data_IF_627711355223
#
_entry.id   IF_627711355223
#
_cell.length_a   1.000
_cell.length_b   1.000
_cell.length_c   1.000
_cell.angle_alpha   90.00
_cell.angle_beta   90.00
_cell.angle_gamma   90.00
#
_symmetry.space_group_name_H-M   'P 1'
#
loop_
_entity.id
_entity.type
_entity.pdbx_description
1 polymer ?
#
# COMPACT_ATOMS: atom_id res chain seq x y z
N UNK A 1 -1.53 11.42 21.98
CA UNK A 1 -1.12 10.31 21.25
C UNK A 1 -0.38 10.47 20.04
N UNK A 2 0.62 10.04 19.91
CA UNK A 2 1.35 10.16 18.58
C UNK A 2 1.52 8.97 17.98
N UNK A 3 0.89 9.11 16.59
CA UNK A 3 0.50 8.28 15.15
C UNK A 3 2.19 8.19 14.40
N UNK A 4 2.27 7.04 14.26
CA UNK A 4 3.67 6.99 13.42
C UNK A 4 3.70 7.48 11.85
N UNK A 5 2.32 7.51 11.40
CA UNK A 5 2.10 8.34 10.04
C UNK A 5 0.54 8.68 10.11
N UNK A 6 0.39 9.76 9.61
CA UNK A 6 -0.79 10.52 9.59
C UNK A 6 -2.17 9.96 8.39
N UNK A 7 -2.86 9.15 8.98
CA UNK A 7 -3.62 8.74 7.83
C UNK A 7 -4.22 9.22 6.35
N UNK A 8 -4.65 10.61 7.07
CA UNK A 8 -4.72 11.32 6.33
C UNK A 8 -3.70 12.02 5.18
N UNK A 9 -2.75 12.20 5.43
CA UNK A 9 -1.68 12.40 4.70
C UNK A 9 -1.51 10.99 3.88
N UNK A 10 -1.46 9.99 4.60
CA UNK A 10 -1.50 8.42 3.58
C UNK A 10 -2.12 8.38 2.28
N UNK A 11 -3.93 8.83 2.83
CA UNK A 11 -4.58 8.73 1.55
C UNK A 11 -4.80 9.79 0.68
N UNK A 12 -3.95 10.75 1.06
CA UNK A 12 -3.68 12.29 0.10
C UNK A 12 -2.92 11.88 -1.20
N UNK A 13 -2.20 10.92 -1.11
CA UNK A 13 -1.73 10.56 -2.58
C UNK A 13 -2.35 9.33 -3.46
N UNK A 14 -2.00 10.05 -4.71
CA UNK A 14 -2.83 9.27 -5.74
C UNK A 14 -2.57 7.84 -5.70
N UNK A 15 -1.18 7.79 -5.53
CA UNK A 15 -0.61 6.18 -6.05
C UNK A 15 -1.30 5.62 -4.83
N UNK A 16 -1.17 5.80 -3.32
CA UNK A 16 -1.43 4.97 -2.18
C UNK A 16 -2.95 4.71 -2.61
N UNK A 17 -3.85 6.01 -2.63
CA UNK A 17 -5.31 5.42 -2.86
C UNK A 17 -5.51 4.12 -3.51
N UNK A 18 -4.79 3.99 -5.06
CA UNK A 18 -4.84 3.64 -6.24
C UNK A 18 -4.50 1.83 -5.77
N UNK A 19 -3.41 1.74 -4.86
CA UNK A 19 -2.97 0.59 -4.29
C UNK A 19 -4.00 -0.09 -3.54
N UNK A 20 -4.66 1.20 -2.58
CA UNK A 20 -5.72 0.33 -1.48
C UNK A 20 -7.21 -0.01 -1.94
N UNK A 21 -7.39 0.34 -3.34
CA UNK A 21 -8.66 0.52 -4.14
C UNK A 21 -7.98 -1.12 -4.81
N UNK A 22 -6.85 -1.74 -5.91
CA UNK A 22 -6.44 -3.20 -5.40
C UNK A 22 -6.79 -3.97 -4.66
N UNK A 23 -5.92 -3.47 -3.64
CA UNK A 23 -5.77 -4.60 -2.32
C UNK A 23 -7.85 -4.38 -1.81
N UNK A 24 -8.54 -3.72 -1.97
CA UNK A 24 -10.17 -3.86 -1.47
C UNK A 24 -10.42 -5.24 -1.86
N UNK A 25 -10.34 -6.00 -3.10
CA UNK A 25 -10.80 -7.25 -3.28
C UNK A 25 -9.82 -8.74 -3.72
N UNK A 26 -8.76 -7.97 -3.06
CA UNK A 26 -7.97 -9.53 -3.31
C UNK A 26 -6.03 -9.05 -2.72
N UNK A 27 -5.78 -9.98 -2.30
CA UNK A 27 -4.12 -10.05 -1.76
C UNK A 27 -3.57 -10.11 -2.59
N UNK A 28 -2.42 -9.26 -3.08
CA UNK A 28 -1.39 -9.06 -4.18
C UNK A 28 -0.27 -9.26 -3.36
N UNK A 29 0.85 -9.56 -4.25
CA UNK A 29 2.53 -9.74 -4.38
C UNK A 29 2.94 -7.94 -4.71
N UNK A 30 3.73 -7.46 -4.01
CA UNK A 30 4.67 -6.41 -4.46
C UNK A 30 4.69 -6.32 -5.86
N UNK A 31 4.76 -7.23 -6.38
CA UNK A 31 5.50 -7.54 -7.76
C UNK A 31 3.74 -7.15 -8.50
N UNK A 32 2.96 -8.03 -7.86
CA UNK A 32 1.98 -8.28 -8.92
C UNK A 32 1.02 -6.57 -9.03
N UNK A 33 1.04 -5.86 -7.23
CA UNK A 33 0.81 -4.18 -7.73
C UNK A 33 1.36 -3.43 -8.67
N UNK A 34 2.52 -4.08 -8.55
CA UNK A 34 3.57 -2.57 -9.44
C UNK A 34 3.36 -3.07 -10.85
N UNK A 35 2.81 -3.72 -11.16
CA UNK A 35 2.63 -4.05 -12.45
C UNK A 35 1.14 -2.80 -13.03
N UNK A 36 0.53 -2.88 -12.79
CA UNK A 36 -0.60 -2.27 -12.14
C UNK A 36 -0.32 -0.33 -12.10
N UNK A 37 0.97 -0.12 -12.10
CA UNK A 37 1.55 1.72 -12.22
C UNK A 37 2.66 1.60 -13.13
N UNK A 38 2.66 2.73 -13.70
CA UNK A 38 3.83 3.06 -14.40
C UNK A 38 4.99 3.45 -13.27
N UNK A 39 5.09 2.61 -12.85
CA UNK A 39 6.45 2.93 -11.55
C UNK A 39 7.42 1.85 -11.63
N UNK A 40 8.37 2.22 -11.19
CA UNK A 40 9.79 1.15 -10.49
C UNK A 40 9.37 0.31 -9.55
N UNK A 41 9.60 -0.81 -9.34
CA UNK A 41 9.23 -1.42 -7.93
C UNK A 41 9.50 -1.34 -6.94
N UNK A 42 10.67 -0.51 -6.81
CA UNK A 42 11.19 -0.08 -5.00
C UNK A 42 10.50 1.15 -4.45
N UNK A 43 9.63 1.95 -5.79
CA UNK A 43 9.31 3.26 -5.38
C UNK A 43 7.56 2.50 -4.90
N UNK A 44 7.22 1.51 -5.83
CA UNK A 44 6.00 0.84 -5.18
C UNK A 44 6.11 0.25 -3.98
N UNK A 45 6.97 -0.50 -3.79
CA UNK A 45 7.42 -0.79 -2.60
C UNK A 45 7.34 0.13 -0.96
N UNK A 46 7.90 1.13 -1.62
CA UNK A 46 8.14 2.49 -0.24
C UNK A 46 6.65 2.83 -0.16
N UNK A 47 5.33 2.43 -1.00
CA UNK A 47 4.34 3.10 -0.59
C UNK A 47 3.47 2.54 -0.12
N UNK A 48 3.77 0.83 0.00
CA UNK A 48 3.56 -0.24 0.47
C UNK A 48 4.08 0.10 1.71
N UNK A 49 4.89 0.54 1.96
CA UNK A 49 5.51 0.31 3.78
C UNK A 49 5.12 1.16 4.54
N UNK A 50 4.64 2.71 3.54
CA UNK A 50 3.68 3.91 4.34
C UNK A 50 2.84 3.67 4.69
N UNK A 51 2.05 2.88 4.09
CA UNK A 51 0.30 2.39 3.99
C UNK A 51 0.49 1.30 4.95
N UNK A 52 1.75 0.63 5.57
CA UNK A 52 1.74 -0.77 6.55
C UNK A 52 2.07 0.13 7.63
N UNK A 53 3.23 1.52 7.94
CA UNK A 53 3.13 2.15 8.72
C UNK A 53 1.91 2.95 9.56
N UNK A 54 0.93 2.78 8.31
CA UNK A 54 -0.42 3.76 8.55
C UNK A 54 -1.64 2.45 9.60
N UNK A 55 -1.03 1.08 9.33
CA UNK A 55 -1.92 -0.17 9.73
C UNK A 55 -3.37 -0.23 8.77
N UNK A 56 -2.74 0.56 7.33
CA UNK A 56 -3.76 0.52 6.48
C UNK A 56 -3.89 -0.82 5.68
N UNK A 57 -2.13 -1.63 5.73
CA UNK A 57 -2.32 -2.70 5.05
C UNK A 57 -1.13 -3.29 6.10
N UNK A 58 -1.61 -4.78 5.49
CA UNK A 58 -0.40 -6.32 6.36
C UNK A 58 0.27 -6.84 5.63
N UNK A 59 1.46 -7.75 5.31
CA UNK A 59 2.12 -8.51 5.10
C UNK A 59 1.06 -10.17 5.16
N UNK A 60 0.80 -10.99 4.66
CA UNK A 60 0.57 -12.23 4.69
C UNK A 60 1.12 -12.74 3.90
N UNK A 61 0.71 -14.32 4.10
CA UNK A 61 1.51 -15.20 3.35
C UNK A 61 1.52 -15.32 1.41
N UNK A 62 0.19 -14.65 1.22
CA UNK A 62 -0.27 -14.83 0.04
C UNK A 62 0.17 -12.98 -0.81
N UNK A 63 0.82 -12.29 -0.13
CA UNK A 63 0.90 -10.95 -0.48
C UNK A 63 0.63 -9.78 0.71
N UNK A 64 0.19 -8.71 0.20
CA UNK A 64 -0.40 -7.51 0.78
C UNK A 64 -1.69 -7.13 0.71
N UNK A 65 -2.49 -6.99 2.03
CA UNK A 65 -3.61 -7.42 1.86
C UNK A 65 -4.60 -6.00 2.85
N UNK A 66 -5.26 -5.42 2.63
CA UNK A 66 -6.08 -4.68 3.44
C UNK A 66 -5.98 -4.93 5.19
N UNK A 67 -5.77 -4.33 6.08
CA UNK A 67 -5.53 -4.51 7.51
C UNK A 67 -6.85 -4.78 7.81
#
# INVERSE_FOLDING_TARGET
MKLRRDIFQAISDPTRRAILVLLASQTMTAGAIAENFDAARPTISKQIQILSECDLVQATQEGTAIF
#
